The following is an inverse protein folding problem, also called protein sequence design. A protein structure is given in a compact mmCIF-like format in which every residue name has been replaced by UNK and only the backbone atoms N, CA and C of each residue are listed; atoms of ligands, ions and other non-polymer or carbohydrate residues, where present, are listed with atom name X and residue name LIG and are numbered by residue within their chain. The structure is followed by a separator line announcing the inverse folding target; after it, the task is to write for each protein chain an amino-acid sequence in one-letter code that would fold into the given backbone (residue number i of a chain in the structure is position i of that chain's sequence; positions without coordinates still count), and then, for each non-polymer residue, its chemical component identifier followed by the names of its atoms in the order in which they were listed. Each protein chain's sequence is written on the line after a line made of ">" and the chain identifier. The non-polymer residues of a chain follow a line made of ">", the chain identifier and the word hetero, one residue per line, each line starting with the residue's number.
data_IF_972296997223
#
_entry.id   IF_972296997223
#
_cell.length_a   1.000
_cell.length_b   1.000
_cell.length_c   1.000
_cell.angle_alpha   90.00
_cell.angle_beta   90.00
_cell.angle_gamma   90.00
#
_symmetry.space_group_name_H-M   'P 1'
#
loop_
_entity.id
_entity.type
_entity.pdbx_description
1 polymer ?
#
# COMPACT_ATOMS: atom_id res chain seq x y z
N UNK A 1 23.88 -17.12 71.53
CA UNK A 1 24.23 -16.24 70.48
C UNK A 1 23.36 -17.05 69.06
N UNK A 2 22.43 -15.89 68.31
CA UNK A 2 21.83 -16.44 67.53
C UNK A 2 22.33 -15.63 65.82
N UNK A 3 23.02 -16.63 65.50
CA UNK A 3 23.53 -15.74 63.86
C UNK A 3 22.66 -15.56 63.22
N UNK A 4 21.80 -14.35 62.65
CA UNK A 4 21.57 -14.41 61.54
C UNK A 4 21.63 -14.50 60.09
N UNK A 5 21.58 -15.46 59.62
CA UNK A 5 21.94 -15.96 58.22
C UNK A 5 20.55 -15.03 57.28
N UNK A 6 21.35 -13.85 56.39
CA UNK A 6 20.92 -13.05 55.58
C UNK A 6 20.67 -13.97 54.51
N UNK A 7 19.77 -14.21 53.83
CA UNK A 7 19.60 -14.85 52.83
C UNK A 7 19.46 -13.86 51.65
N UNK A 8 20.36 -13.77 50.88
CA UNK A 8 21.21 -13.44 49.51
C UNK A 8 19.68 -13.58 48.26
N UNK A 9 18.72 -14.25 48.43
CA UNK A 9 17.67 -14.34 47.04
C UNK A 9 17.32 -13.09 46.59
N UNK A 10 16.90 -11.82 47.37
CA UNK A 10 15.91 -10.80 46.75
C UNK A 10 16.74 -10.27 46.10
N UNK A 11 17.76 -9.59 46.53
CA UNK A 11 18.81 -8.67 45.72
C UNK A 11 18.89 -9.02 43.68
N UNK A 12 19.18 -10.75 43.81
CA UNK A 12 19.82 -11.16 42.72
C UNK A 12 18.21 -11.03 41.53
N UNK A 13 16.94 -10.81 42.47
CA UNK A 13 16.26 -11.18 41.76
C UNK A 13 15.51 -9.81 41.33
N UNK A 14 15.72 -8.57 41.86
CA UNK A 14 15.66 -7.50 41.70
C UNK A 14 17.00 -7.02 40.45
N UNK A 15 17.96 -7.23 40.28
CA UNK A 15 18.34 -6.35 39.62
C UNK A 15 18.42 -7.20 38.38
N UNK A 16 17.86 -8.47 37.87
CA UNK A 16 17.43 -9.20 37.14
C UNK A 16 16.00 -8.43 36.12
N UNK A 17 15.35 -8.05 37.07
CA UNK A 17 13.74 -7.36 36.63
C UNK A 17 14.16 -5.90 35.76
N UNK A 18 15.44 -5.18 36.65
CA UNK A 18 16.36 -4.43 36.09
C UNK A 18 16.89 -4.61 34.80
N UNK A 19 17.18 -5.32 34.40
CA UNK A 19 18.01 -5.66 33.04
C UNK A 19 17.07 -6.03 32.15
N UNK A 20 16.28 -6.79 32.41
CA UNK A 20 15.59 -7.52 31.13
C UNK A 20 14.27 -6.28 30.59
N UNK A 21 13.68 -5.52 31.63
CA UNK A 21 13.49 -4.51 31.47
C UNK A 21 13.66 -3.31 30.49
N UNK A 22 14.90 -2.95 30.73
CA UNK A 22 15.62 -2.17 29.57
C UNK A 22 15.91 -2.58 28.48
N UNK A 23 16.42 -4.12 28.34
CA UNK A 23 16.42 -4.76 26.96
C UNK A 23 15.15 -5.00 26.45
N UNK A 24 14.06 -5.01 26.94
CA UNK A 24 12.95 -4.82 26.05
C UNK A 24 12.52 -3.60 25.98
N UNK A 25 13.27 -2.61 26.88
CA UNK A 25 12.52 -1.34 25.59
C UNK A 25 13.05 -0.56 24.52
N UNK A 26 14.54 -1.29 24.73
CA UNK A 26 15.64 -0.66 23.32
C UNK A 26 14.60 -1.91 22.17
N UNK A 27 14.55 -3.39 22.22
CA UNK A 27 14.45 -3.90 21.68
C UNK A 27 12.35 -3.73 20.81
N UNK A 28 12.46 -2.27 20.89
CA UNK A 28 11.18 -1.92 19.90
C UNK A 28 11.47 -1.87 18.81
N UNK A 29 10.51 -2.71 17.99
CA UNK A 29 10.86 -2.67 16.80
C UNK A 29 10.00 -1.72 16.42
N UNK A 30 11.07 -0.61 15.42
CA UNK A 30 9.89 0.33 14.97
C UNK A 30 8.69 -0.19 14.02
N UNK A 31 7.13 0.04 14.53
CA UNK A 31 6.02 -0.58 13.92
C UNK A 31 6.38 0.25 12.26
N UNK A 32 6.32 -0.66 11.95
CA UNK A 32 6.29 -0.26 9.94
C UNK A 32 4.37 0.02 9.96
N UNK A 33 4.77 1.49 9.93
CA UNK A 33 3.27 2.01 8.98
C UNK A 33 3.18 1.50 7.97
N UNK A 34 2.64 0.06 7.69
CA UNK A 34 1.77 -0.26 6.62
C UNK A 34 0.76 0.75 6.19
N UNK A 35 0.85 1.04 5.54
CA UNK A 35 -0.76 1.88 4.74
C UNK A 35 -1.81 0.84 4.46
N UNK A 36 -3.03 0.94 5.29
CA UNK A 36 -3.92 -0.44 4.99
C UNK A 36 -4.29 -0.30 3.00
N UNK A 37 -4.57 -1.56 2.65
CA UNK A 37 -4.74 -1.29 1.65
C UNK A 37 -5.99 -0.85 0.92
N UNK A 38 -6.30 0.21 0.32
CA UNK A 38 -7.11 0.59 -0.19
C UNK A 38 -8.42 -0.04 -1.07
N UNK A 39 -9.30 -0.44 -0.81
CA UNK A 39 -9.78 -1.09 -1.97
C UNK A 39 -11.71 -0.49 -2.11
N UNK A 40 -11.17 -0.15 -3.76
CA UNK A 40 -12.50 0.75 -3.96
C UNK A 40 -13.33 0.08 -5.23
N UNK A 41 -14.24 -0.01 -4.63
CA UNK A 41 -15.70 -1.20 -5.96
C UNK A 41 -16.10 -0.55 -7.12
N UNK A 42 -15.66 -0.24 -7.82
CA UNK A 42 -15.98 0.84 -9.30
C UNK A 42 -17.06 0.34 -10.52
N UNK A 43 -18.15 0.56 -10.26
CA UNK A 43 -19.32 0.17 -11.48
C UNK A 43 -18.48 0.33 -13.00
N UNK A 44 -18.55 -0.81 -13.59
CA UNK A 44 -18.19 -0.47 -15.32
C UNK A 44 -20.09 -0.80 -15.63
N UNK A 45 -19.95 0.11 -16.66
CA UNK A 45 -20.73 0.23 -17.69
C UNK A 45 -20.40 0.21 -18.76
N UNK A 46 -20.92 -0.46 -20.44
CA UNK A 46 -20.25 0.07 -21.58
C UNK A 46 -20.18 -0.45 -22.80
N UNK A 47 -20.55 -0.30 -23.83
CA UNK A 47 -20.32 -1.27 -24.83
C UNK A 47 -18.80 -0.72 -25.87
N UNK A 48 -18.40 -1.81 -25.66
CA UNK A 48 -17.19 -2.00 -27.16
C UNK A 48 -17.31 -2.67 -28.11
N UNK A 49 -16.56 -1.47 -29.05
CA UNK A 49 -17.39 -2.43 -30.47
C UNK A 49 -16.10 -2.78 -30.74
N UNK A 50 -16.03 -3.53 -31.92
CA UNK A 50 -15.38 -4.20 -32.54
C UNK A 50 -15.72 -5.30 -33.79
N UNK A 51 -14.10 -6.42 -33.85
CA UNK A 51 -14.43 -7.59 -34.66
C UNK A 51 -14.10 -8.44 -33.31
N UNK A 52 -14.97 -9.59 -33.59
CA UNK A 52 -15.98 -9.89 -34.24
C UNK A 52 -17.12 -9.32 -34.38
N UNK A 53 -17.79 -8.33 -33.01
CA UNK A 53 -18.96 -7.99 -32.74
C UNK A 53 -18.76 -7.31 -31.62
N UNK A 54 -19.85 -6.18 -31.49
CA UNK A 54 -20.20 -5.05 -30.06
C UNK A 54 -20.84 -6.24 -28.76
N UNK A 55 -19.93 -5.72 -27.98
CA UNK A 55 -20.81 -6.07 -26.64
C UNK A 55 -21.04 -5.25 -25.42
N UNK A 56 -21.87 -5.49 -25.19
CA UNK A 56 -22.28 -4.52 -23.75
C UNK A 56 -21.90 -5.19 -22.49
N UNK A 57 -21.08 -4.46 -21.77
CA UNK A 57 -20.27 -4.78 -20.31
C UNK A 57 -20.94 -4.11 -19.29
N UNK A 58 -21.04 -5.34 -18.16
CA UNK A 58 -21.75 -4.35 -16.93
C UNK A 58 -20.56 -5.57 -15.45
N UNK A 59 -20.41 -4.58 -14.55
CA UNK A 59 -19.95 -5.57 -13.83
C UNK A 59 -19.49 -4.04 -12.51
N UNK A 60 -19.20 -4.77 -11.90
CA UNK A 60 -17.97 -4.03 -10.79
C UNK A 60 -15.88 -4.87 -11.07
N UNK A 61 -15.65 -3.44 -11.25
CA UNK A 61 -14.27 -3.47 -10.94
C UNK A 61 -13.59 -3.82 -10.20
N UNK A 62 -13.12 -4.30 -9.42
CA UNK A 62 -12.13 -4.12 -8.04
C UNK A 62 -10.62 -3.54 -8.09
N UNK A 63 -10.80 -1.81 -7.24
CA UNK A 63 -9.38 -1.34 -7.43
C UNK A 63 -8.76 -1.12 -6.04
N UNK A 64 -7.67 -1.98 -5.75
CA UNK A 64 -6.63 -2.24 -4.77
C UNK A 64 -5.59 -1.36 -4.57
N UNK A 65 -5.33 -0.44 -3.87
CA UNK A 65 -3.95 0.65 -4.08
C UNK A 65 -3.22 0.40 -2.48
N UNK A 66 -1.55 -0.03 -2.69
CA UNK A 66 -0.67 0.05 -1.82
C UNK A 66 0.20 0.63 -1.82
N UNK A 67 0.83 1.52 -0.84
CA UNK A 67 1.85 2.54 -0.74
C UNK A 67 2.72 1.51 -0.36
N UNK A 68 4.13 2.11 -1.31
CA UNK A 68 5.46 2.11 -1.14
C UNK A 68 6.36 2.63 -0.88
N UNK A 69 6.74 2.95 0.68
CA UNK A 69 7.38 4.06 1.17
C UNK A 69 8.60 3.92 0.96
N UNK A 70 8.91 2.35 1.59
CA UNK A 70 10.94 2.08 2.36
C UNK A 70 11.04 1.42 1.48
N UNK A 71 11.49 2.65 0.50
CA UNK A 71 12.91 2.17 -0.50
C UNK A 71 14.01 1.79 -0.25
N UNK A 72 14.42 1.91 0.85
CA UNK A 72 16.06 2.19 1.55
C UNK A 72 16.63 1.31 1.04
N UNK A 73 15.98 0.08 0.74
CA UNK A 73 17.35 -1.30 0.40
C UNK A 73 17.13 -1.58 -1.07
N UNK A 74 16.26 -0.90 -1.75
CA UNK A 74 16.32 -0.86 -3.81
C UNK A 74 16.55 0.50 -3.84
N UNK A 75 17.39 1.36 -3.38
CA UNK A 75 17.17 2.98 -4.29
C UNK A 75 15.81 3.53 -5.02
N UNK A 76 14.65 2.81 -4.84
CA UNK A 76 13.20 3.13 -5.70
C UNK A 76 12.71 4.52 -4.92
N UNK A 77 12.04 5.11 -6.05
CA UNK A 77 11.30 6.11 -5.55
C UNK A 77 10.40 5.87 -4.83
N UNK A 78 9.29 6.20 -3.72
CA UNK A 78 8.50 5.83 -3.51
C UNK A 78 7.27 5.57 -4.82
N UNK A 79 6.38 4.66 -4.32
CA UNK A 79 5.76 4.13 -5.39
C UNK A 79 4.30 3.64 -4.86
N UNK A 80 3.03 3.78 -5.49
CA UNK A 80 1.68 3.09 -5.04
C UNK A 80 1.79 1.81 -6.15
N UNK A 81 1.13 0.54 -5.86
CA UNK A 81 0.80 -0.30 -6.59
C UNK A 81 -0.55 -0.22 -6.52
N UNK A 82 -0.96 -0.18 -7.91
CA UNK A 82 -2.60 -0.64 -8.21
C UNK A 82 -3.10 -1.76 -8.73
N UNK A 83 -3.42 -2.66 -8.20
CA UNK A 83 -4.27 -3.61 -8.87
C UNK A 83 -5.46 -3.17 -9.14
N UNK A 84 -5.48 -3.75 -10.56
CA UNK A 84 -7.37 -3.18 -11.28
C UNK A 84 -7.85 -4.85 -11.76
N UNK A 85 -9.05 -5.50 -10.95
CA UNK A 85 -9.63 -6.42 -10.97
C UNK A 85 -10.82 -6.61 -11.76
N UNK A 86 -10.72 -7.28 -12.91
CA UNK A 86 -12.44 -6.98 -13.85
C UNK A 86 -12.87 -8.15 -14.25
N UNK A 87 -12.27 -9.45 -13.05
CA UNK A 87 -12.99 -10.87 -13.31
C UNK A 87 -14.74 -10.74 -13.06
N UNK A 88 -14.76 -9.39 -12.51
CA UNK A 88 -16.80 -9.20 -12.09
C UNK A 88 -16.98 -8.74 -13.40
N UNK A 89 -16.25 -8.13 -14.52
CA UNK A 89 -17.11 -7.66 -15.37
C UNK A 89 -17.50 -8.19 -16.86
N UNK A 90 -18.53 -8.55 -17.12
CA UNK A 90 -18.86 -9.30 -18.38
C UNK A 90 -19.97 -8.46 -18.98
N UNK A 91 -19.92 -9.46 -20.15
CA UNK A 91 -21.01 -8.93 -21.32
C UNK A 91 -21.59 -9.86 -22.32
N UNK A 92 -22.62 -9.65 -22.72
CA UNK A 92 -23.07 -10.45 -23.77
C UNK A 92 -22.97 -9.92 -25.03
N UNK A 93 -22.58 -10.50 -26.45
CA UNK A 93 -22.37 -10.12 -27.53
C UNK A 93 -23.36 -9.73 -28.58
N UNK A 94 -23.52 -8.71 -29.42
CA UNK A 94 -25.21 -7.94 -29.59
C UNK A 94 -25.24 -8.45 -30.78
N UNK A 95 -24.59 -9.95 -31.81
CA UNK A 95 -25.06 -10.82 -33.15
C UNK A 95 -25.36 -11.96 -32.24
N UNK A 96 -24.09 -12.37 -31.73
CA UNK A 96 -23.89 -13.87 -31.34
C UNK A 96 -24.79 -14.29 -30.30
N UNK A 97 -25.15 -13.55 -28.80
CA UNK A 97 -25.49 -13.30 -28.10
C UNK A 97 -24.16 -14.31 -26.77
N UNK A 98 -22.98 -14.81 -27.57
CA UNK A 98 -21.87 -15.21 -26.60
C UNK A 98 -21.54 -14.14 -25.33
N UNK A 99 -21.16 -14.83 -24.50
CA UNK A 99 -20.66 -14.40 -22.65
C UNK A 99 -19.52 -13.95 -23.19
N UNK A 100 -18.95 -12.82 -22.73
CA UNK A 100 -17.66 -12.12 -23.01
C UNK A 100 -17.30 -11.59 -21.19
N UNK A 101 -16.39 -11.97 -20.81
CA UNK A 101 -15.14 -11.32 -19.63
C UNK A 101 -14.53 -10.55 -19.98
N UNK A 102 -14.21 -9.78 -19.03
CA UNK A 102 -13.26 -8.31 -19.64
C UNK A 102 -12.11 -9.23 -18.81
N UNK A 103 -10.53 -8.93 -19.65
CA UNK A 103 -9.44 -9.23 -19.38
C UNK A 103 -9.26 -8.63 -18.26
N UNK A 104 -8.26 -8.87 -17.10
CA UNK A 104 -7.63 -8.35 -16.17
C UNK A 104 -7.79 -8.67 -14.90
N UNK A 105 -7.08 -9.37 -14.40
CA UNK A 105 -6.42 -10.36 -13.70
C UNK A 105 -5.89 -9.79 -11.89
N UNK A 106 -5.88 -8.63 -12.10
CA UNK A 106 -5.46 -7.85 -10.96
C UNK A 106 -3.80 -8.04 -10.79
N UNK A 107 -3.79 -7.83 -12.01
CA UNK A 107 -1.84 -7.79 -12.64
C UNK A 107 -1.16 -5.95 -11.92
N UNK A 108 -0.68 -6.33 -11.32
CA UNK A 108 -0.34 -4.80 -10.67
C UNK A 108 0.28 -4.17 -11.41
N UNK A 109 0.07 -2.80 -11.21
CA UNK A 109 0.62 -1.65 -12.03
C UNK A 109 1.35 -0.97 -10.90
N UNK A 110 2.64 -0.38 -11.00
CA UNK A 110 3.47 0.31 -10.27
C UNK A 110 3.45 1.47 -10.85
N UNK A 111 3.18 2.76 -10.17
CA UNK A 111 3.33 3.74 -10.27
C UNK A 111 3.78 5.19 -9.69
N UNK A 112 5.10 4.88 -9.78
CA UNK A 112 5.99 6.39 -8.88
C UNK A 112 5.14 7.48 -8.40
N UNK A 113 5.36 7.78 -7.04
CA UNK A 113 5.07 9.23 -6.81
C UNK A 113 5.95 10.10 -7.08
N UNK A 114 5.76 10.92 -8.08
CA UNK A 114 6.29 12.46 -8.71
C UNK A 114 6.65 12.86 -7.33
N UNK A 115 8.05 13.44 -7.47
CA UNK A 115 8.10 14.25 -6.27
C UNK A 115 7.99 15.84 -7.16
N UNK A 116 7.03 16.83 -6.70
CA UNK A 116 6.61 18.07 -6.98
C UNK A 116 7.60 18.63 -6.72
N UNK A 117 8.47 18.93 -7.90
CA UNK A 117 9.73 20.07 -7.47
C UNK A 117 9.30 21.22 -8.39
N UNK A 118 8.72 22.42 -6.90
CA UNK A 118 8.69 23.50 -6.92
C UNK A 118 9.49 24.47 -7.78
N UNK A 119 9.21 24.55 -9.02
CA UNK A 119 10.33 25.13 -10.10
C UNK A 119 10.18 26.58 -9.52
N UNK A 120 10.78 27.45 -8.41
CA UNK A 120 11.00 28.79 -8.07
C UNK A 120 10.76 29.47 -9.33
N UNK A 121 10.19 30.28 -9.42
CA UNK A 121 9.76 31.43 -10.36
C UNK A 121 10.98 32.87 -9.87
N UNK A 122 11.79 32.65 -10.19
CA UNK A 122 12.56 33.80 -10.09
C UNK A 122 11.76 34.95 -11.01
N UNK A 123 11.31 35.72 -10.53
CA UNK A 123 10.47 36.84 -11.38
C UNK A 123 11.76 37.91 -11.15
N UNK A 124 12.47 37.68 -12.54
CA UNK A 124 12.86 39.26 -13.05
C UNK A 124 12.36 40.43 -12.80
N UNK A 125 13.06 41.09 -12.08
CA UNK A 125 12.17 42.64 -12.19
C UNK A 125 13.04 43.57 -12.91
N UNK A 126 11.79 44.13 -13.67
CA UNK A 126 12.09 44.90 -15.31
C UNK A 126 11.40 44.70 -16.53
N UNK A 127 10.52 45.68 -17.08
CA UNK A 127 10.52 47.21 -17.04
C UNK A 127 9.28 47.43 -17.17
N UNK A 128 9.14 48.98 -16.36
CA UNK A 128 7.70 49.52 -16.75
C UNK A 128 8.42 49.98 -17.95
N UNK A 129 7.16 50.89 -19.22
CA UNK A 129 7.15 52.30 -19.62
C UNK A 129 6.09 52.70 -18.65
#
# INVERSE_FOLDING_TARGET
>A
MKMLRLSVTPIVLSLFAVVVSGLLWWAGTPARAAFAPTIALIPVSGIVTGQPESVKFSGQAQVSSELVLDTSRFHVAPAVILIIDLSKVSGTGSSTGAKYTAGGDGTPVYRQLATIRLRSLSRSPGARP
#
